data_IF_465225462492
#
_entry.id   IF_465225462492
#
_cell.length_a   1.000
_cell.length_b   1.000
_cell.length_c   1.000
_cell.angle_alpha   90.00
_cell.angle_beta   90.00
_cell.angle_gamma   90.00
#
_symmetry.space_group_name_H-M   'P 1'
#
loop_
_entity.id
_entity.type
_entity.pdbx_description
1 polymer ?
#
# COMPACT_ATOMS: atom_id res chain seq x y z
N UNK A 1 9.86 19.58 -29.53
CA UNK A 1 10.31 17.93 -29.12
C UNK A 1 10.62 18.35 -27.59
N UNK A 2 9.76 18.40 -26.54
CA UNK A 2 10.04 18.70 -25.25
C UNK A 2 11.03 17.40 -24.88
N UNK A 3 11.92 17.63 -24.02
CA UNK A 3 12.60 16.54 -23.40
C UNK A 3 11.44 16.65 -22.00
N UNK A 4 11.08 15.29 -22.35
CA UNK A 4 10.02 14.85 -20.87
C UNK A 4 11.16 14.91 -19.22
N UNK A 5 11.22 15.55 -18.15
CA UNK A 5 11.41 15.78 -17.53
C UNK A 5 11.95 14.39 -16.29
N UNK A 6 13.04 14.46 -16.31
CA UNK A 6 13.58 12.91 -15.70
C UNK A 6 13.31 12.74 -14.26
N UNK A 7 12.04 13.56 -13.92
CA UNK A 7 11.36 13.33 -12.20
C UNK A 7 9.95 12.35 -12.02
N UNK A 8 9.22 11.57 -13.39
CA UNK A 8 8.15 11.08 -13.38
C UNK A 8 8.17 9.43 -13.03
N UNK A 9 9.79 9.09 -12.26
CA UNK A 9 9.74 7.66 -12.08
C UNK A 9 10.11 7.10 -11.03
N UNK A 10 10.25 8.05 -9.69
CA UNK A 10 10.03 7.69 -8.12
C UNK A 10 8.88 7.38 -7.84
N UNK A 11 8.54 6.22 -6.63
CA UNK A 11 7.71 6.12 -6.34
C UNK A 11 6.62 7.09 -5.32
N UNK A 12 5.78 7.26 -5.55
CA UNK A 12 4.95 8.24 -5.01
C UNK A 12 4.62 7.95 -3.66
N UNK A 13 4.93 8.61 -2.58
CA UNK A 13 4.47 8.58 -0.89
C UNK A 13 3.45 9.48 -0.44
N UNK A 14 2.13 8.72 -0.02
CA UNK A 14 1.31 9.29 0.46
C UNK A 14 0.91 9.11 1.88
N UNK A 15 0.65 9.78 2.58
CA UNK A 15 0.36 9.35 3.92
C UNK A 15 -1.54 9.55 4.61
N UNK A 16 -2.23 8.66 5.16
CA UNK A 16 -3.31 8.54 5.59
C UNK A 16 -3.71 8.55 7.03
N UNK A 17 -4.12 9.47 7.44
CA UNK A 17 -4.40 9.58 9.35
C UNK A 17 -5.75 9.03 9.38
N UNK A 18 -6.12 7.73 9.85
CA UNK A 18 -7.55 7.56 9.83
C UNK A 18 -8.34 8.56 10.78
N UNK A 19 -9.77 8.37 11.37
CA UNK A 19 -10.23 9.31 11.96
C UNK A 19 -10.12 8.53 13.53
N UNK A 20 -10.47 9.09 14.70
CA UNK A 20 -10.36 8.46 16.00
C UNK A 20 -11.55 7.36 15.76
N UNK A 21 -11.61 5.72 16.03
CA UNK A 21 -12.07 5.10 16.27
C UNK A 21 -13.31 5.30 17.25
N UNK A 22 -14.79 4.96 17.36
CA UNK A 22 -15.33 4.84 18.61
C UNK A 22 -14.90 4.84 19.87
N UNK A 23 -14.30 3.66 19.62
CA UNK A 23 -13.51 2.67 20.76
C UNK A 23 -12.53 3.26 21.48
N UNK A 24 -11.47 4.11 20.82
CA UNK A 24 -10.68 5.18 20.98
C UNK A 24 -10.82 6.25 21.85
N UNK A 25 -12.13 6.72 21.22
CA UNK A 25 -12.91 7.76 22.32
C UNK A 25 -13.11 7.47 23.47
N UNK A 26 -13.83 6.37 23.25
CA UNK A 26 -14.89 5.51 24.91
C UNK A 26 -13.45 5.89 25.78
N UNK A 27 -12.59 4.85 25.29
CA UNK A 27 -11.20 4.79 26.53
C UNK A 27 -10.43 6.53 26.36
N UNK A 28 -10.88 7.53 25.76
CA UNK A 28 -10.47 8.44 26.12
C UNK A 28 -9.01 8.86 25.82
N UNK A 29 -8.59 7.87 24.85
CA UNK A 29 -7.46 7.96 24.34
C UNK A 29 -7.21 9.89 23.62
N UNK A 30 -5.41 10.06 23.71
CA UNK A 30 -5.01 11.26 22.86
C UNK A 30 -4.85 11.17 21.74
N UNK A 31 -5.46 11.80 20.82
CA UNK A 31 -4.76 11.98 18.93
C UNK A 31 -3.38 12.65 19.57
N UNK A 32 -2.46 11.81 18.91
CA UNK A 32 -0.88 12.26 18.86
C UNK A 32 -0.34 12.36 17.48
N UNK A 33 -0.66 11.79 16.47
CA UNK A 33 -0.47 11.77 15.33
C UNK A 33 -1.71 12.65 14.27
N UNK A 34 -1.16 13.70 13.81
CA UNK A 34 -2.28 14.63 12.47
C UNK A 34 -1.58 14.93 11.46
N UNK A 35 -2.23 15.13 10.75
CA UNK A 35 -1.85 15.59 9.01
C UNK A 35 -2.63 16.72 8.17
N UNK A 36 -1.53 17.27 7.58
CA UNK A 36 -2.30 18.44 6.95
C UNK A 36 -2.12 18.02 5.37
N UNK A 37 -3.50 18.16 5.13
CA UNK A 37 -3.21 18.07 3.31
C UNK A 37 -2.35 19.54 3.00
N UNK A 38 -2.52 20.50 2.76
CA UNK A 38 -2.19 21.72 2.61
C UNK A 38 -0.76 21.72 2.48
N UNK A 39 -0.16 21.51 3.69
CA UNK A 39 1.54 21.26 3.65
C UNK A 39 2.24 20.10 3.33
N UNK A 40 1.56 19.01 2.53
CA UNK A 40 1.44 17.68 2.76
C UNK A 40 2.58 17.40 3.82
N UNK A 41 2.51 17.67 5.38
CA UNK A 41 2.90 17.43 6.18
C UNK A 41 2.18 16.86 7.35
N UNK A 42 2.84 15.48 8.34
CA UNK A 42 2.70 14.35 8.86
C UNK A 42 3.42 15.41 10.59
N UNK A 43 2.42 15.79 11.64
CA UNK A 43 3.01 15.83 12.59
C UNK A 43 3.15 15.38 13.83
N UNK A 44 3.75 14.16 14.21
CA UNK A 44 3.43 13.18 15.63
C UNK A 44 4.39 13.49 16.95
N UNK A 45 3.29 13.70 17.94
CA UNK A 45 3.74 14.07 19.00
C UNK A 45 4.17 12.78 20.62
N UNK A 46 5.39 13.21 20.43
CA UNK A 46 5.88 11.71 21.65
C UNK A 46 4.64 11.68 23.39
N UNK A 47 3.53 10.92 23.50
CA UNK A 47 2.79 10.71 24.28
C UNK A 47 3.73 11.29 25.81
N UNK A 48 5.22 10.18 25.63
CA UNK A 48 6.05 10.40 27.29
C UNK A 48 6.97 11.00 27.32
N UNK A 49 6.66 12.49 26.10
CA UNK A 49 7.95 13.20 26.09
C UNK A 49 7.54 14.04 27.13
N UNK A 50 8.54 15.17 27.40
CA UNK A 50 8.58 16.41 27.90
C UNK A 50 7.26 16.75 27.72
N UNK A 51 6.47 17.69 28.29
CA UNK A 51 5.66 19.02 27.54
C UNK A 51 6.57 20.04 26.82
N UNK A 52 7.42 19.92 26.75
CA UNK A 52 8.14 21.24 25.93
C UNK A 52 8.85 20.35 24.67
N UNK A 53 8.94 19.12 24.90
CA UNK A 53 9.31 18.43 23.11
C UNK A 53 8.46 18.64 21.96
N UNK A 54 9.26 19.14 21.18
CA UNK A 54 8.45 19.62 20.03
C UNK A 54 7.66 18.35 18.83
N UNK A 55 6.75 18.19 18.52
CA UNK A 55 6.50 17.27 17.55
C UNK A 55 7.00 17.19 16.47
N UNK A 56 6.96 16.37 16.10
CA UNK A 56 8.35 15.15 14.95
C UNK A 56 7.58 15.93 13.78
N UNK A 57 8.34 16.13 12.65
CA UNK A 57 7.68 17.03 11.06
C UNK A 57 7.97 15.22 10.26
N UNK A 58 6.91 14.96 9.20
CA UNK A 58 7.33 14.62 8.54
C UNK A 58 6.48 15.23 6.89
N UNK A 59 7.65 15.24 5.58
CA UNK A 59 6.62 15.91 4.60
C UNK A 59 6.31 14.32 3.57
N UNK A 60 5.17 14.77 2.53
CA UNK A 60 5.44 13.32 1.75
C UNK A 60 4.67 14.07 0.71
N UNK A 61 4.51 13.36 -0.36
CA UNK A 61 3.82 13.93 -2.29
C UNK A 61 2.27 13.96 -1.29
N UNK A 62 1.60 13.82 -0.43
CA UNK A 62 0.24 13.77 0.58
C UNK A 62 0.17 13.47 1.78
N UNK A 63 -0.57 14.66 2.20
CA UNK A 63 -1.21 13.69 3.44
C UNK A 63 -2.61 13.88 3.77
N UNK A 64 -2.72 12.83 4.20
CA UNK A 64 -4.69 13.03 4.17
C UNK A 64 -4.69 12.81 5.81
N UNK A 65 -5.46 13.57 6.34
CA UNK A 65 -5.90 14.04 7.76
C UNK A 65 -7.46 13.15 7.86
N UNK A 66 -7.88 12.89 9.27
CA UNK A 66 -8.69 12.74 9.70
C UNK A 66 -9.74 13.26 8.31
N UNK A 67 -10.00 13.89 7.99
CA UNK A 67 -11.04 14.74 7.77
C UNK A 67 -11.10 14.97 5.88
N UNK A 68 -10.48 13.72 5.45
CA UNK A 68 -10.26 13.46 3.99
C UNK A 68 -10.92 12.52 3.76
N UNK A 69 -11.90 12.91 2.52
CA UNK A 69 -12.76 11.65 2.09
C UNK A 69 -11.84 10.84 1.33
N UNK A 70 -12.99 9.58 0.91
CA UNK A 70 -12.08 8.27 -0.14
C UNK A 70 -12.16 9.23 -1.40
N UNK A 71 -12.64 9.96 -1.97
CA UNK A 71 -12.64 10.88 -3.29
C UNK A 71 -11.89 11.89 -3.43
N UNK A 72 -11.04 12.55 -1.96
CA UNK A 72 -9.95 13.27 -2.01
C UNK A 72 -8.73 12.45 -2.49
N UNK A 73 -8.80 11.00 -2.07
CA UNK A 73 -7.42 10.44 -1.37
C UNK A 73 -7.28 9.61 -3.15
N UNK A 74 -8.41 9.46 -3.92
CA UNK A 74 -8.16 8.79 -5.07
C UNK A 74 -8.13 9.49 -5.94
N UNK A 75 -8.77 10.76 -6.06
CA UNK A 75 -8.29 12.23 -6.70
C UNK A 75 -6.97 12.41 -7.20
N UNK A 76 -6.09 12.09 -5.86
CA UNK A 76 -4.36 12.39 -5.62
C UNK A 76 -4.03 11.25 -5.71
N UNK A 77 -4.12 9.80 -5.24
CA UNK A 77 -3.89 9.00 -5.34
C UNK A 77 -3.45 7.92 -6.80
N UNK A 78 -5.00 7.57 -7.22
CA UNK A 78 -5.16 6.60 -8.52
C UNK A 78 -5.38 7.47 -9.73
N UNK A 79 -5.78 8.90 -9.58
CA UNK A 79 -6.68 8.95 -11.23
C UNK A 79 -5.06 9.23 -12.18
N UNK A 80 -4.08 9.78 -11.75
CA UNK A 80 -3.17 9.96 -12.71
C UNK A 80 -2.41 8.35 -12.69
N UNK A 81 -2.64 7.62 -12.10
CA UNK A 81 -2.05 5.73 -12.08
C UNK A 81 -3.02 5.27 -12.92
N UNK A 82 -4.53 5.41 -13.03
CA UNK A 82 -5.42 5.02 -14.12
C UNK A 82 -5.42 5.45 -15.18
N UNK A 83 -5.28 6.52 -15.69
CA UNK A 83 -4.88 7.50 -16.81
C UNK A 83 -3.75 6.82 -17.71
N UNK A 84 -2.45 6.34 -16.51
CA UNK A 84 -1.34 6.12 -17.39
C UNK A 84 -1.75 4.48 -17.75
N UNK A 85 -2.66 3.62 -17.21
CA UNK A 85 -3.11 2.48 -17.75
C UNK A 85 -3.78 2.19 -18.70
N UNK A 86 -4.44 3.61 -18.71
CA UNK A 86 -5.37 4.02 -19.66
C UNK A 86 -4.67 3.95 -21.43
N UNK A 87 -3.40 4.40 -20.97
CA UNK A 87 -2.00 4.91 -22.02
C UNK A 87 -1.24 3.83 -22.41
N UNK A 88 -1.98 2.73 -21.57
CA UNK A 88 -0.53 1.54 -21.77
C UNK A 88 0.58 1.23 -20.93
N UNK A 89 0.75 1.75 -19.61
CA UNK A 89 1.57 2.20 -18.94
C UNK A 89 1.68 1.28 -17.71
N UNK A 90 2.14 0.35 -17.01
CA UNK A 90 1.83 -0.39 -15.93
C UNK A 90 1.64 0.81 -14.60
N UNK A 91 0.71 0.36 -13.76
CA UNK A 91 0.14 1.23 -12.72
C UNK A 91 -0.10 0.17 -11.39
N UNK A 92 0.80 0.93 -10.35
CA UNK A 92 0.69 0.37 -9.24
C UNK A 92 0.30 0.89 -7.62
N UNK A 93 -0.98 0.51 -6.84
CA UNK A 93 -0.96 1.38 -5.70
C UNK A 93 -1.28 0.56 -4.53
N UNK A 94 -0.48 0.47 -3.33
CA UNK A 94 -0.44 -0.75 -2.37
C UNK A 94 -0.60 0.49 -1.68
N UNK A 95 -1.45 -0.28 -0.34
CA UNK A 95 -2.01 0.24 0.68
C UNK A 95 -0.80 -0.13 1.99
N UNK A 96 0.19 0.37 2.64
CA UNK A 96 0.60 -0.07 3.93
C UNK A 96 0.33 0.64 5.20
N UNK A 97 0.96 -0.40 6.41
CA UNK A 97 0.84 0.25 7.96
C UNK A 97 0.45 -0.98 9.11
N UNK A 98 0.25 -0.57 9.79
CA UNK A 98 -0.45 -1.39 11.02
C UNK A 98 -1.67 -1.98 10.81
N UNK A 99 -2.13 -3.36 11.50
CA UNK A 99 -3.45 -3.68 10.97
C UNK A 99 -4.28 -2.64 12.00
N UNK A 100 -5.46 -2.42 11.39
CA UNK A 100 -6.63 -1.52 11.69
C UNK A 100 -5.99 0.00 11.70
N UNK A 101 -4.88 0.31 10.95
CA UNK A 101 -5.00 1.61 10.51
C UNK A 101 -5.71 2.24 9.29
N UNK A 102 -6.10 1.56 8.66
CA UNK A 102 -7.40 1.25 7.73
C UNK A 102 -6.82 1.41 6.51
N UNK A 103 -5.93 0.55 5.74
CA UNK A 103 -5.34 -0.10 4.79
C UNK A 103 -6.62 -0.47 4.02
N UNK A 104 -7.96 -1.79 4.75
CA UNK A 104 -8.45 -2.43 3.87
C UNK A 104 -9.72 -1.22 3.57
N UNK A 105 -10.08 0.37 4.13
CA UNK A 105 -10.57 1.43 3.93
C UNK A 105 -10.22 2.05 3.33
N UNK A 106 -9.28 2.28 3.30
CA UNK A 106 -8.43 2.97 1.80
C UNK A 106 -8.56 2.01 0.88
N UNK A 107 -8.14 0.95 0.36
CA UNK A 107 -8.70 0.31 -1.09
C UNK A 107 -9.86 0.15 -1.44
N UNK A 108 -10.88 -0.34 -0.37
CA UNK A 108 -12.04 -0.98 -0.55
C UNK A 108 -13.23 -0.59 -0.39
N UNK A 109 -12.89 0.42 1.11
CA UNK A 109 -13.96 1.31 1.34
C UNK A 109 -15.27 0.31 1.78
N UNK A 110 -16.46 1.46 1.88
CA UNK A 110 -17.86 0.72 1.77
C UNK A 110 -18.80 0.86 0.07
N UNK A 111 -18.90 -0.30 0.07
CA UNK A 111 -19.56 -0.35 -1.09
C UNK A 111 -20.84 0.86 -1.72
N UNK A 112 -21.76 1.24 -0.17
CA UNK A 112 -22.39 2.38 0.04
C UNK A 112 -22.33 2.94 1.56
N UNK A 113 -22.93 4.14 1.11
CA UNK A 113 -22.80 5.25 0.04
C UNK A 113 -21.90 5.29 -1.22
N UNK A 114 -21.63 5.93 -2.50
CA UNK A 114 -20.95 5.69 -3.01
C UNK A 114 -19.56 6.62 -2.96
N UNK A 115 -19.71 7.74 -2.25
CA UNK A 115 -18.38 8.69 -1.52
C UNK A 115 -17.79 7.77 -0.54
N UNK A 116 -18.33 6.80 0.04
CA UNK A 116 -17.33 5.75 0.83
C UNK A 116 -16.51 5.02 0.17
N UNK A 117 -16.73 4.65 -1.31
CA UNK A 117 -16.16 3.76 -1.58
C UNK A 117 -14.71 3.75 -1.93
N UNK A 118 -13.65 2.71 -1.83
CA UNK A 118 -12.06 3.14 -1.56
C UNK A 118 -11.35 3.13 -3.34
N UNK A 119 -10.12 3.36 -3.32
CA UNK A 119 -9.39 3.02 -4.57
C UNK A 119 -9.71 1.97 -5.63
N UNK A 120 -9.83 0.77 -5.02
CA UNK A 120 -10.53 -0.36 -5.94
C UNK A 120 -12.03 -0.04 -6.70
N UNK A 121 -13.16 0.03 -6.08
CA UNK A 121 -14.30 0.54 -6.79
C UNK A 121 -14.32 1.95 -7.60
N UNK A 122 -13.68 2.68 -6.76
CA UNK A 122 -13.40 3.91 -7.74
C UNK A 122 -12.85 3.56 -9.14
N UNK A 123 -11.72 3.04 -9.15
CA UNK A 123 -10.72 2.89 -10.24
C UNK A 123 -11.31 1.44 -11.14
N UNK A 124 -12.33 0.77 -10.76
CA UNK A 124 -13.24 -0.09 -12.25
C UNK A 124 -14.28 1.01 -12.19
N UNK A 125 -15.01 1.53 -11.70
CA UNK A 125 -15.66 3.33 -11.97
C UNK A 125 -14.70 4.35 -13.17
N UNK A 126 -13.17 4.64 -13.32
CA UNK A 126 -13.07 5.33 -14.25
C UNK A 126 -12.47 4.66 -14.92
N UNK A 127 -12.24 3.14 -15.38
CA UNK A 127 -11.68 2.34 -16.19
C UNK A 127 -12.81 2.47 -17.01
N UNK A 128 -13.85 1.81 -16.80
CA UNK A 128 -15.15 1.42 -17.19
C UNK A 128 -15.84 3.02 -18.40
N UNK A 129 -15.78 3.90 -17.72
CA UNK A 129 -16.54 5.23 -17.76
C UNK A 129 -15.21 5.46 -18.95
N UNK A 130 -13.74 5.26 -19.41
CA UNK A 130 -13.17 5.80 -19.77
C UNK A 130 -13.43 4.75 -21.22
N UNK A 131 -12.89 3.60 -20.93
CA UNK A 131 -13.48 2.30 -22.23
C UNK A 131 -14.85 2.85 -23.09
N UNK A 132 -16.28 3.22 -22.29
CA UNK A 132 -17.25 3.56 -22.54
C UNK A 132 -16.90 4.75 -23.84
N UNK A 133 -16.12 5.66 -23.38
CA UNK A 133 -16.40 7.05 -24.07
C UNK A 133 -15.18 6.82 -25.72
N UNK A 134 -14.04 5.43 -25.24
CA UNK A 134 -13.47 5.58 -26.37
C UNK A 134 -13.98 4.52 -27.99
N UNK A 135 -14.49 5.36 -28.51
CA UNK A 135 -15.45 4.85 -29.77
C UNK A 135 -14.59 3.78 -30.76
N UNK A 136 -13.17 4.15 -30.71
CA UNK A 136 -12.68 3.30 -32.03
C UNK A 136 -11.85 2.14 -31.71
N UNK A 137 -11.52 1.44 -30.21
CA UNK A 137 -10.98 0.66 -29.93
C UNK A 137 -11.33 -0.54 -28.93
N UNK A 138 -11.29 -1.72 -29.63
CA UNK A 138 -11.90 -2.79 -28.64
C UNK A 138 -11.24 -3.19 -27.36
N UNK A 139 -11.34 -2.90 -26.49
CA UNK A 139 -10.91 -3.33 -25.38
C UNK A 139 -11.43 -4.27 -24.64
N UNK A 140 -10.44 -5.31 -23.82
CA UNK A 140 -10.43 -6.67 -23.27
C UNK A 140 -9.98 -6.69 -21.72
N UNK A 141 -10.47 -6.04 -20.86
CA UNK A 141 -10.60 -6.18 -19.57
C UNK A 141 -10.28 -7.61 -18.74
N UNK A 142 -9.27 -7.55 -18.28
CA UNK A 142 -9.26 -8.83 -16.74
C UNK A 142 -9.03 -8.20 -16.03
N UNK A 143 -9.62 -9.03 -14.99
CA UNK A 143 -8.89 -8.72 -13.20
C UNK A 143 -8.84 -10.15 -13.10
N UNK A 144 -7.78 -10.21 -11.87
CA UNK A 144 -7.57 -10.83 -10.63
C UNK A 144 -7.05 -10.76 -9.62
N UNK A 145 -7.81 -11.25 -8.44
CA UNK A 145 -8.01 -11.22 -7.02
C UNK A 145 -7.48 -12.42 -6.32
N UNK A 146 -6.02 -11.91 -5.87
CA UNK A 146 -5.07 -12.54 -5.10
C UNK A 146 -4.67 -12.69 -3.48
N UNK A 147 -4.91 -13.56 -3.23
CA UNK A 147 -4.46 -13.69 -1.42
C UNK A 147 -2.90 -13.77 -1.24
N UNK A 148 -2.44 -13.28 -0.56
CA UNK A 148 -0.66 -13.87 0.09
C UNK A 148 -1.20 -14.23 1.23
N UNK A 149 -1.38 -15.41 1.82
CA UNK A 149 -1.60 -15.98 3.11
C UNK A 149 0.08 -16.94 3.65
N UNK A 150 0.67 -16.75 4.17
CA UNK A 150 1.70 -17.34 5.14
C UNK A 150 2.40 -17.77 3.89
N UNK A 151 3.07 -16.89 3.04
CA UNK A 151 3.82 -17.41 1.70
C UNK A 151 2.85 -18.23 0.55
N UNK A 152 1.58 -18.33 1.08
CA UNK A 152 1.45 -19.27 0.04
C UNK A 152 -0.19 -18.16 -1.07
N UNK A 153 -0.07 -18.37 -2.58
CA UNK A 153 -0.81 -17.70 -3.05
C UNK A 153 -1.92 -18.23 -2.80
N UNK A 154 -3.51 -17.48 -2.97
CA UNK A 154 -4.37 -18.36 -3.21
C UNK A 154 -5.42 -17.17 -4.58
N UNK A 155 -6.23 -18.29 -5.14
CA UNK A 155 -7.10 -17.34 -6.17
C UNK A 155 -8.30 -16.63 -5.22
N UNK A 156 -8.63 -15.77 -5.51
CA UNK A 156 -9.85 -15.50 -4.35
C UNK A 156 -11.34 -15.28 -5.68
N UNK A 157 -11.16 -15.54 -6.53
CA UNK A 157 -11.95 -15.72 -7.99
C UNK A 157 -11.80 -17.08 -8.44
N UNK A 158 -11.28 -18.00 -7.89
CA UNK A 158 -11.13 -19.51 -7.95
C UNK A 158 -12.55 -19.91 -7.10
N UNK A 159 -13.07 -21.19 -7.88
CA UNK A 159 -14.50 -21.61 -7.10
C UNK A 159 -13.50 -22.91 -5.97
N UNK A 160 -12.13 -23.05 -6.12
CA UNK A 160 -11.57 -23.82 -5.26
C UNK A 160 -10.11 -22.46 -4.16
N UNK A 161 -10.77 -22.15 -3.20
CA UNK A 161 -9.92 -20.90 -2.60
C UNK A 161 -9.07 -21.79 -2.38
N UNK A 162 -8.32 -22.69 -1.90
CA UNK A 162 -8.04 -23.89 -0.95
C UNK A 162 -6.78 -24.01 -1.86
N UNK A 163 -6.99 -24.02 -2.84
CA UNK A 163 -6.09 -24.84 -4.16
C UNK A 163 -5.01 -23.19 -4.15
N UNK A 164 -4.04 -23.69 -3.58
CA UNK A 164 -2.51 -22.58 -3.77
C UNK A 164 -2.00 -22.91 -5.13
N UNK A 165 -1.99 -21.67 -5.77
CA UNK A 165 -1.28 -21.36 -6.98
C UNK A 165 0.04 -20.98 -7.21
N UNK A 166 0.53 -22.23 -7.67
CA UNK A 166 1.67 -22.39 -7.80
C UNK A 166 2.55 -21.00 -8.82
N UNK A 167 3.22 -20.42 -7.91
CA UNK A 167 4.22 -19.24 -9.00
C UNK A 167 4.75 -20.09 -10.49
N UNK A 168 3.97 -20.44 -11.74
CA UNK A 168 4.08 -21.01 -12.54
C UNK A 168 6.08 -19.86 -12.81
N UNK A 169 6.97 -20.70 -12.36
CA UNK A 169 8.63 -20.29 -12.74
C UNK A 169 8.73 -21.07 -14.15
N UNK A 170 9.24 -20.78 -15.09
CA UNK A 170 10.19 -21.17 -15.83
C UNK A 170 11.28 -21.94 -14.97
N UNK A 171 11.02 -22.83 -13.82
CA UNK A 171 12.21 -22.94 -13.07
C UNK A 171 13.32 -23.74 -13.52
N UNK A 172 14.73 -22.87 -13.35
CA UNK A 172 15.63 -23.41 -13.62
C UNK A 172 16.31 -23.57 -11.97
N UNK A 173 15.75 -24.24 -11.05
CA UNK A 173 16.81 -24.63 -9.96
C UNK A 173 15.39 -24.75 -8.77
N UNK A 174 15.45 -26.20 -8.46
CA UNK A 174 15.36 -26.58 -7.17
C UNK A 174 13.95 -26.43 -6.44
N UNK A 175 12.89 -27.50 -6.27
CA UNK A 175 11.94 -27.69 -5.56
C UNK A 175 12.30 -28.14 -4.08
N UNK A 176 12.29 -27.26 -3.10
CA UNK A 176 12.28 -28.35 -2.06
C UNK A 176 10.81 -27.92 -0.60
N UNK A 177 10.59 -29.14 -0.82
CA UNK A 177 8.95 -29.39 -0.17
C UNK A 177 9.23 -29.08 1.53
N UNK A 178 8.60 -28.43 2.33
CA UNK A 178 8.51 -28.77 3.64
C UNK A 178 7.04 -28.91 4.26
N UNK A 179 6.60 -30.38 4.70
CA UNK A 179 5.65 -30.73 5.32
C UNK A 179 5.49 -30.96 6.68
N UNK A 180 4.12 -30.37 7.03
CA UNK A 180 3.85 -31.03 8.72
C UNK A 180 4.35 -30.17 10.01
N UNK A 181 3.82 -29.31 10.24
CA UNK A 181 3.43 -29.72 11.86
C UNK A 181 2.24 -28.30 11.95
N UNK A 182 1.21 -28.76 12.70
CA UNK A 182 1.42 -29.24 14.28
C UNK A 182 0.37 -28.13 14.93
N UNK A 183 -0.58 -28.01 15.14
CA UNK A 183 -1.10 -27.05 15.85
C UNK A 183 -0.90 -26.37 17.15
N UNK A 184 -0.45 -25.42 17.65
CA UNK A 184 -0.54 -24.76 18.40
C UNK A 184 1.36 -23.64 18.14
N UNK A 185 0.96 -22.68 17.29
CA UNK A 185 2.01 -22.10 17.14
C UNK A 185 1.60 -20.85 15.74
N UNK A 186 0.85 -20.68 15.17
CA UNK A 186 0.33 -20.56 13.60
C UNK A 186 0.62 -19.27 13.72
N UNK A 187 -0.29 -18.47 14.30
CA UNK A 187 -0.58 -16.99 14.60
C UNK A 187 0.94 -16.24 15.01
N UNK A 188 2.26 -17.39 15.37
CA UNK A 188 2.97 -16.53 15.73
C UNK A 188 4.18 -16.53 14.46
N UNK A 189 3.93 -17.82 13.89
CA UNK A 189 4.21 -18.27 12.65
C UNK A 189 3.82 -17.37 11.45
N UNK A 190 2.42 -17.03 11.66
CA UNK A 190 2.11 -16.27 10.46
C UNK A 190 2.39 -14.85 10.63
N UNK A 191 2.79 -14.43 11.84
CA UNK A 191 3.37 -13.30 12.32
C UNK A 191 4.41 -12.70 11.24
N UNK A 192 5.46 -14.04 12.05
CA UNK A 192 7.20 -13.72 11.59
C UNK A 192 6.95 -13.88 9.86
N UNK A 193 6.14 -14.33 9.17
CA UNK A 193 6.48 -14.76 7.54
C UNK A 193 5.67 -12.98 7.36
N UNK A 194 4.39 -12.76 8.04
CA UNK A 194 4.24 -10.98 7.46
C UNK A 194 5.37 -9.79 7.58
N UNK A 195 6.17 -10.07 8.77
CA UNK A 195 7.02 -9.40 9.10
C UNK A 195 8.53 -9.48 7.83
N UNK A 196 9.23 -10.70 7.58
CA UNK A 196 9.68 -11.31 6.90
C UNK A 196 9.02 -10.37 4.62
N UNK A 197 8.03 -10.52 4.57
CA UNK A 197 7.57 -10.24 3.17
C UNK A 197 7.70 -8.60 3.38
N UNK A 198 7.14 -8.04 4.27
CA UNK A 198 7.03 -6.70 4.71
C UNK A 198 8.55 -6.09 4.61
N UNK A 199 9.70 -6.87 5.78
CA UNK A 199 10.66 -6.37 5.41
C UNK A 199 11.53 -6.38 4.38
N UNK A 200 11.38 -7.65 3.83
CA UNK A 200 11.80 -7.76 1.85
C UNK A 200 11.31 -6.36 0.95
N UNK A 201 9.97 -6.31 0.90
CA UNK A 201 9.16 -5.25 0.49
C UNK A 201 10.04 -4.02 0.88
N UNK A 202 10.10 -3.79 2.16
CA UNK A 202 11.36 -2.87 2.54
C UNK A 202 12.50 -2.74 1.86
N UNK A 203 13.41 -3.43 2.02
CA UNK A 203 14.58 -3.60 1.18
C UNK A 203 14.27 -3.83 -0.42
N UNK A 204 13.51 -3.66 -0.79
CA UNK A 204 13.19 -3.77 -2.42
C UNK A 204 12.96 -2.33 -2.30
N UNK A 205 12.20 -1.16 -2.11
CA UNK A 205 11.90 0.23 -1.85
C UNK A 205 13.26 0.65 -2.02
N UNK A 206 13.63 0.40 -0.83
CA UNK A 206 14.75 1.04 -0.17
C UNK A 206 15.95 1.28 -0.95
N UNK A 207 16.19 -0.32 -2.04
CA UNK A 207 17.54 -0.09 -2.72
C UNK A 207 17.19 0.42 -4.03
N UNK A 208 15.71 0.51 -4.86
CA UNK A 208 15.32 0.93 -5.89
C UNK A 208 15.47 2.91 -5.37
N UNK A 209 15.59 3.47 -4.35
CA UNK A 209 15.50 4.64 -4.18
C UNK A 209 16.48 5.21 -4.39
N UNK A 210 17.57 4.15 -3.56
CA UNK A 210 18.99 4.62 -3.07
C UNK A 210 19.50 4.67 -4.31
N UNK A 211 19.16 4.36 -5.78
CA UNK A 211 19.92 4.76 -7.06
C UNK A 211 21.37 3.80 -6.77
N UNK A 212 21.51 3.72 -5.95
CA UNK A 212 22.94 3.37 -6.06
C UNK A 212 23.47 1.63 -6.31
N UNK A 213 22.09 1.11 -5.70
CA UNK A 213 21.82 -0.68 -5.40
C UNK A 213 21.82 -1.14 -6.93
N UNK A 214 23.32 -1.82 -7.39
CA UNK A 214 23.12 -2.87 -8.31
C UNK A 214 22.17 -3.67 -8.62
N UNK A 215 22.01 -4.36 -7.30
CA UNK A 215 20.61 -5.43 -7.65
C UNK A 215 19.70 -5.54 -6.72
N UNK A 216 18.61 -5.36 -7.08
CA UNK A 216 17.66 -5.02 -6.48
C UNK A 216 16.89 -6.28 -6.09
N UNK A 217 16.85 -6.74 -4.31
CA UNK A 217 16.38 -7.88 -4.10
C UNK A 217 15.07 -8.41 -3.72
N UNK A 218 14.06 -8.25 -5.06
CA UNK A 218 13.15 -9.02 -5.30
C UNK A 218 12.90 -10.54 -4.89
N UNK A 219 13.73 -11.55 -4.49
CA UNK A 219 13.64 -12.28 -4.96
C UNK A 219 13.22 -12.85 -3.43
N UNK A 220 13.70 -11.79 -2.32
CA UNK A 220 13.98 -12.05 -0.71
C UNK A 220 12.05 -12.74 0.05
N UNK A 221 11.26 -12.64 -0.90
CA UNK A 221 9.98 -13.18 -0.61
C UNK A 221 8.62 -13.20 -1.33
N UNK A 222 7.40 -14.22 -1.76
CA UNK A 222 6.78 -14.28 -3.15
C UNK A 222 6.16 -12.82 -3.24
N UNK A 223 5.80 -12.03 -2.17
CA UNK A 223 5.31 -10.37 -2.20
C UNK A 223 6.05 -9.56 -3.09
N UNK A 224 7.59 -9.90 -2.71
CA UNK A 224 8.46 -9.36 -3.69
C UNK A 224 8.88 -9.41 -5.29
N UNK A 225 8.97 -10.61 -5.34
CA UNK A 225 8.50 -11.17 -6.48
C UNK A 225 7.16 -10.78 -7.85
N UNK A 226 6.12 -11.35 -6.66
CA UNK A 226 5.02 -10.47 -7.50
C UNK A 226 5.02 -8.90 -8.04
N UNK A 227 5.27 -8.41 -6.96
CA UNK A 227 5.61 -6.66 -7.16
C UNK A 227 6.64 -6.44 -8.12
N UNK A 228 7.77 -7.51 -8.35
CA UNK A 228 9.38 -6.89 -9.27
C UNK A 228 8.44 -5.98 -10.37
N UNK A 229 7.45 -6.32 -11.31
CA UNK A 229 7.13 -5.48 -12.65
C UNK A 229 6.55 -4.23 -11.83
N UNK A 230 5.82 -4.11 -10.63
CA UNK A 230 5.23 -3.40 -10.03
C UNK A 230 5.94 -2.17 -9.26
N UNK A 231 7.35 -2.46 -9.17
CA UNK A 231 8.10 -1.69 -8.26
C UNK A 231 9.63 -1.54 -8.93
N UNK A 232 9.48 -0.60 -9.96
CA UNK A 232 11.16 -0.56 -10.88
C UNK A 232 10.48 -0.56 -12.68
N UNK A 233 11.06 -0.56 -13.08
CA UNK A 233 11.23 -0.57 -14.45
C UNK A 233 10.33 0.60 -15.01
N UNK A 234 9.15 0.80 -16.20
CA UNK A 234 8.18 1.65 -16.59
C UNK A 234 6.87 1.33 -15.90
N UNK A 235 6.57 1.56 -14.55
CA UNK A 235 5.22 1.71 -13.70
C UNK A 235 5.63 2.68 -12.98
N UNK A 236 4.26 3.79 -13.36
CA UNK A 236 3.70 4.45 -11.95
C UNK A 236 3.43 3.37 -10.90
N UNK A 237 4.08 4.12 -9.75
CA UNK A 237 3.69 3.61 -8.49
C UNK A 237 3.07 4.47 -7.04
N UNK A 238 2.19 3.91 -6.64
CA UNK A 238 2.10 4.92 -5.30
C UNK A 238 1.58 4.13 -3.80
N UNK A 239 2.57 4.39 -2.90
CA UNK A 239 2.13 3.93 -2.05
C UNK A 239 1.10 4.65 -0.95
N UNK A 240 0.41 4.21 -0.15
CA UNK A 240 -0.58 5.19 0.68
C UNK A 240 -0.08 4.34 2.03
N UNK A 241 0.73 5.10 2.92
CA UNK A 241 0.97 4.40 4.48
C UNK A 241 -0.38 5.22 5.35
N UNK A 242 -0.35 3.94 5.49
CA UNK A 242 -1.80 4.30 6.93
C UNK A 242 -1.35 4.40 8.15
N UNK A 243 -1.93 5.12 8.75
CA UNK A 243 -1.52 4.83 10.50
C UNK A 243 -2.86 5.55 11.28
N UNK A 244 -3.05 5.21 12.87
CA UNK A 244 -3.72 5.73 13.65
C UNK A 244 -3.51 6.69 14.28
N UNK A 245 -4.50 7.59 14.55
CA UNK A 245 -4.09 8.97 15.23
C UNK A 245 -3.72 8.73 16.96
N UNK A 246 -4.33 7.77 17.38
CA UNK A 246 -4.31 7.49 19.01
C UNK A 246 -2.79 7.42 19.85
N UNK A 247 -2.20 7.90 20.71
CA UNK A 247 -1.42 7.77 21.54
C UNK A 247 -0.63 6.40 21.58
N UNK A 248 -1.31 5.40 22.17
CA UNK A 248 -0.74 3.75 22.22
C UNK A 248 -0.29 3.12 20.37
N UNK A 249 -0.83 4.11 19.40
CA UNK A 249 0.12 3.96 18.08
C UNK A 249 1.26 4.34 18.33
N UNK A 250 1.68 5.21 18.98
CA UNK A 250 2.91 6.00 18.93
C UNK A 250 4.11 5.03 17.83
N UNK A 251 4.30 3.99 18.68
CA UNK A 251 5.55 3.72 18.00
C UNK A 251 5.55 2.84 17.09
N UNK A 252 4.38 2.51 16.08
CA UNK A 252 3.98 2.01 15.63
C UNK A 252 3.55 3.00 13.62
N UNK A 253 3.28 4.02 14.51
CA UNK A 253 3.14 4.80 13.53
C UNK A 253 4.40 5.91 13.51
N UNK A 254 5.14 5.49 13.80
CA UNK A 254 6.57 6.32 14.10
C UNK A 254 6.97 5.00 13.01
N UNK A 255 7.35 3.98 13.27
CA UNK A 255 7.82 3.60 12.46
C UNK A 255 7.18 2.99 10.78
N UNK A 256 6.52 3.65 10.99
CA UNK A 256 5.31 3.62 9.71
C UNK A 256 6.09 4.74 8.66
N UNK A 257 6.02 6.13 9.69
CA UNK A 257 5.93 7.16 9.14
C UNK A 257 7.79 7.58 8.76
N UNK A 258 8.43 6.87 9.59
CA UNK A 258 10.18 6.74 9.03
C UNK A 258 10.17 5.65 7.75
N UNK A 259 9.82 4.61 7.92
CA UNK A 259 9.65 3.86 6.35
C UNK A 259 9.37 4.53 5.67
N UNK A 260 7.85 5.10 5.20
CA UNK A 260 7.43 6.12 4.46
C UNK A 260 8.17 7.02 3.82
N UNK A 261 8.88 7.73 4.67
CA UNK A 261 10.02 8.50 4.30
C UNK A 261 11.18 8.59 3.98
N UNK A 262 11.78 6.85 3.67
CA UNK A 262 12.50 6.38 3.17
C UNK A 262 12.64 6.21 1.68
N UNK A 263 11.68 6.99 0.44
CA UNK A 263 11.90 7.35 -0.77
C UNK A 263 13.06 8.06 -1.56
#
# INVERSE_FOLDING_TARGET
MSKASKNDESVRVMVRIRPMSTKEKQDGRQTVTVASFDRAEVTISNPTGAASEPPKAFTFDAAFGSQSTQQQVYDTAATAIVEAVMDGYNGTIFAYGQTGAGKSHTMEGYPDPPDQRGIIPNSFKHIFDKVSFRRLKQVLVRASYLEIYNEEIRDLLSKDPKASLDLKEVDLAGSERQSKTGATGDRLQEANKINLSLSALGNVISALVDGKSKHIPYRDSKLTRLLQDSLGGNTKTVMIANCGPADYNYEETLTTLRYARTP
#
